data_IF_487606963658
#
_entry.id   IF_487606963658
#
_cell.length_a   1.000
_cell.length_b   1.000
_cell.length_c   1.000
_cell.angle_alpha   90.00
_cell.angle_beta   90.00
_cell.angle_gamma   90.00
#
_symmetry.space_group_name_H-M   'P 1'
#
loop_
_entity.id
_entity.type
_entity.pdbx_description
1 polymer ?
#
# COMPACT_ATOMS: atom_id res chain seq x y z
N UNK A 1 4.06 5.93 -7.00
CA UNK A 1 3.87 7.63 -6.80
C UNK A 1 3.57 7.78 -5.42
N UNK A 2 3.09 6.92 -4.55
CA UNK A 2 2.80 7.15 -2.96
C UNK A 2 4.33 7.45 -2.24
N UNK A 3 5.50 7.21 -2.75
CA UNK A 3 6.66 8.03 -1.85
C UNK A 3 6.96 9.23 -2.48
N UNK A 4 6.42 9.81 -3.92
CA UNK A 4 6.40 10.79 -4.55
C UNK A 4 5.63 11.64 -3.96
N UNK A 5 3.83 11.26 -3.26
CA UNK A 5 3.33 11.90 -2.46
C UNK A 5 3.58 12.30 -1.44
N UNK A 6 4.51 11.30 -0.52
CA UNK A 6 4.99 11.59 0.69
C UNK A 6 6.02 12.71 0.80
N UNK A 7 6.87 12.79 -0.72
CA UNK A 7 8.00 13.91 -0.73
C UNK A 7 6.94 15.24 -0.70
N UNK A 8 6.35 15.15 -1.61
CA UNK A 8 5.44 16.40 -1.99
C UNK A 8 4.97 17.03 -0.26
N UNK A 9 4.37 15.77 0.41
CA UNK A 9 3.42 16.19 1.52
C UNK A 9 4.75 16.99 2.44
N UNK A 10 5.49 16.49 2.79
CA UNK A 10 6.23 17.52 3.67
C UNK A 10 6.92 18.35 3.27
N UNK A 11 7.08 18.38 1.58
CA UNK A 11 7.74 20.05 0.90
C UNK A 11 6.46 21.07 1.44
N UNK A 12 5.43 20.81 1.25
CA UNK A 12 4.43 21.45 0.62
C UNK A 12 3.86 22.14 1.92
N UNK A 13 3.11 21.31 2.61
CA UNK A 13 2.47 21.34 4.22
C UNK A 13 3.35 21.63 5.41
N UNK A 14 3.69 22.69 5.91
CA UNK A 14 4.07 24.10 6.84
C UNK A 14 3.33 22.95 7.93
N UNK A 15 2.49 22.03 8.14
CA UNK A 15 2.08 21.20 9.24
C UNK A 15 2.67 20.13 9.43
N UNK A 16 3.77 19.51 8.78
CA UNK A 16 4.92 18.55 8.89
C UNK A 16 6.07 18.98 9.77
N UNK A 17 6.40 20.33 9.66
CA UNK A 17 7.50 20.76 10.26
C UNK A 17 7.54 20.16 12.00
N UNK A 18 6.08 20.08 12.55
CA UNK A 18 6.15 19.89 13.77
C UNK A 18 6.71 18.72 14.02
N UNK A 19 6.66 17.44 13.17
CA UNK A 19 6.80 16.20 12.78
C UNK A 19 8.40 16.09 12.26
N UNK A 20 9.14 16.53 11.23
CA UNK A 20 10.08 16.19 10.46
C UNK A 20 11.11 16.93 11.56
N UNK A 21 10.79 17.55 12.20
CA UNK A 21 12.17 18.19 13.43
C UNK A 21 12.80 16.95 14.06
N UNK A 22 12.08 15.84 14.02
CA UNK A 22 11.95 15.01 14.78
C UNK A 22 12.82 13.50 14.16
N UNK A 23 12.62 13.86 12.46
CA UNK A 23 13.38 12.90 12.05
C UNK A 23 15.09 12.92 11.39
N UNK A 24 15.48 12.13 11.32
CA UNK A 24 16.87 12.02 10.05
C UNK A 24 16.66 11.58 8.97
N UNK A 25 17.64 12.43 8.32
CA UNK A 25 17.40 12.10 6.85
C UNK A 25 17.71 10.59 6.88
N UNK A 26 17.81 9.58 7.37
CA UNK A 26 18.38 8.45 7.37
C UNK A 26 16.93 7.61 7.74
N UNK A 27 15.76 8.83 9.06
CA UNK A 27 14.97 8.03 9.26
C UNK A 27 13.75 8.29 7.67
N UNK A 28 13.83 9.28 7.23
CA UNK A 28 13.08 9.55 6.23
C UNK A 28 13.41 8.30 4.97
N UNK A 29 14.53 8.13 4.81
CA UNK A 29 15.36 7.54 3.73
C UNK A 29 14.66 5.72 3.75
N UNK A 30 14.72 5.70 5.27
CA UNK A 30 13.73 4.54 6.05
C UNK A 30 12.27 4.68 5.75
N UNK A 31 11.38 5.51 5.91
CA UNK A 31 10.19 5.25 5.45
C UNK A 31 9.23 5.16 4.04
N UNK A 32 10.76 5.70 3.29
CA UNK A 32 10.49 5.48 1.89
C UNK A 32 10.50 4.17 1.39
N UNK A 33 11.75 3.42 1.97
CA UNK A 33 12.09 2.13 1.69
C UNK A 33 10.86 1.28 2.28
N UNK A 34 9.97 1.71 3.51
CA UNK A 34 8.88 1.11 4.40
C UNK A 34 7.86 0.92 3.34
N UNK A 35 7.72 1.95 2.22
CA UNK A 35 6.48 2.56 1.74
C UNK A 35 6.87 1.17 0.19
N UNK A 36 7.59 1.54 -0.51
CA UNK A 36 8.33 0.73 -1.38
C UNK A 36 9.76 0.08 -1.06
N UNK A 37 9.37 -1.15 -0.44
CA UNK A 37 11.04 -1.73 -0.10
C UNK A 37 11.91 -2.01 -1.42
N UNK A 38 13.18 -2.09 -1.41
CA UNK A 38 13.95 -2.55 -2.19
C UNK A 38 14.16 -4.46 -1.86
N UNK A 39 14.56 -5.14 -3.03
CA UNK A 39 15.24 -6.40 -2.32
C UNK A 39 16.08 -5.86 -1.10
N UNK A 40 16.12 -7.32 -0.37
CA UNK A 40 16.91 -7.44 1.31
C UNK A 40 18.63 -7.09 0.88
N UNK A 41 18.92 -8.61 -0.60
CA UNK A 41 20.24 -8.46 -1.24
C UNK A 41 19.82 -7.81 -2.24
N UNK A 42 20.86 -7.15 -2.86
CA UNK A 42 21.47 -6.68 -4.15
C UNK A 42 22.17 -7.62 -4.94
N UNK A 43 22.34 -7.62 -6.40
CA UNK A 43 22.78 -8.52 -7.25
C UNK A 43 23.75 -9.69 -6.79
N UNK A 44 24.52 -9.22 -6.20
CA UNK A 44 25.80 -9.31 -5.38
C UNK A 44 25.85 -10.00 -3.98
N UNK A 45 24.69 -10.35 -3.74
CA UNK A 45 23.89 -11.04 -2.49
C UNK A 45 24.56 -10.18 -0.71
N UNK A 46 24.83 -8.76 -1.61
CA UNK A 46 24.97 -8.14 -0.24
C UNK A 46 23.88 -7.07 0.34
N UNK A 47 23.83 -6.99 1.73
CA UNK A 47 22.99 -6.28 2.50
C UNK A 47 22.39 -4.75 1.81
N UNK A 48 21.34 -4.46 1.66
CA UNK A 48 21.10 -3.55 0.59
C UNK A 48 19.77 -2.85 1.19
N UNK A 49 20.00 -2.80 2.62
CA UNK A 49 18.48 -1.90 3.34
C UNK A 49 18.98 -0.91 4.28
N UNK A 50 18.80 0.12 4.03
CA UNK A 50 18.90 1.08 5.06
C UNK A 50 19.59 0.82 6.72
N UNK A 51 18.88 -0.08 7.33
CA UNK A 51 18.78 -0.46 8.61
C UNK A 51 19.61 -1.87 8.77
N UNK A 52 20.24 -2.28 10.14
CA UNK A 52 20.67 -3.35 10.00
C UNK A 52 19.94 -4.59 10.13
N UNK A 53 20.59 -5.72 9.70
CA UNK A 53 20.05 -7.08 9.92
C UNK A 53 19.03 -7.02 10.80
N UNK A 54 19.25 -7.23 11.99
CA UNK A 54 18.53 -7.21 13.51
C UNK A 54 17.71 -6.26 13.45
N UNK A 55 17.21 -5.06 12.83
CA UNK A 55 16.54 -4.52 12.27
C UNK A 55 15.22 -4.68 11.41
N UNK A 56 15.49 -5.83 10.62
CA UNK A 56 15.19 -6.00 9.44
C UNK A 56 13.59 -6.19 9.68
N UNK A 57 13.18 -6.86 10.64
CA UNK A 57 11.59 -7.16 10.60
C UNK A 57 11.26 -6.05 10.51
N UNK A 58 10.94 -4.79 11.07
CA UNK A 58 10.29 -3.55 10.53
C UNK A 58 9.67 -3.65 8.78
N UNK A 59 10.56 -3.81 8.12
CA UNK A 59 10.14 -4.52 6.77
C UNK A 59 8.84 -5.28 6.48
N UNK A 60 8.04 -5.67 7.80
CA UNK A 60 6.95 -6.95 7.91
C UNK A 60 5.85 -6.25 8.38
N UNK A 61 6.12 -4.87 8.65
CA UNK A 61 4.93 -4.22 9.38
C UNK A 61 4.21 -3.47 8.18
N UNK A 62 4.90 -2.89 7.64
CA UNK A 62 4.12 -1.86 6.50
C UNK A 62 3.72 -2.74 4.71
N UNK A 63 4.87 -3.00 4.09
CA UNK A 63 4.65 -3.61 3.17
C UNK A 63 5.65 -4.81 2.86
N UNK A 64 4.84 -5.68 3.41
CA UNK A 64 5.89 -7.45 3.76
C UNK A 64 5.82 -8.06 2.33
N UNK A 65 7.03 -7.95 1.34
CA UNK A 65 7.31 -8.25 0.49
C UNK A 65 7.95 -9.81 0.65
N UNK A 66 8.30 -10.38 2.05
CA UNK A 66 8.82 -12.08 2.27
C UNK A 66 7.45 -12.90 1.56
N UNK A 67 5.86 -12.12 2.48
CA UNK A 67 4.84 -13.51 2.65
C UNK A 67 3.62 -12.50 2.35
N UNK A 68 3.97 -11.56 2.81
CA UNK A 68 2.36 -10.59 2.32
C UNK A 68 1.65 -10.47 3.75
N UNK A 69 2.02 -10.74 4.60
CA UNK A 69 1.60 -10.74 5.97
C UNK A 69 1.79 -9.28 6.75
N UNK A 70 1.40 -8.28 6.25
CA UNK A 70 1.10 -6.80 7.16
C UNK A 70 0.23 -6.28 7.29
N UNK A 71 0.18 -5.20 7.83
CA UNK A 71 -0.47 -4.50 8.98
C UNK A 71 -1.93 -3.82 8.01
N UNK A 72 -1.26 -3.53 6.88
CA UNK A 72 -2.70 -3.11 5.48
C UNK A 72 -3.08 -4.35 4.95
N UNK A 73 -2.67 -5.25 4.86
CA UNK A 73 -3.67 -6.56 4.52
C UNK A 73 -5.26 -7.19 5.52
N UNK A 74 -4.41 -6.76 7.04
CA UNK A 74 -5.30 -7.44 8.06
C UNK A 74 -6.37 -6.18 8.02
N UNK A 75 -5.93 -4.73 8.01
CA UNK A 75 -7.16 -3.73 8.46
C UNK A 75 -7.95 -4.09 6.87
N UNK A 76 -7.06 -3.77 5.60
CA UNK A 76 -8.08 -4.32 4.29
C UNK A 76 -9.19 -5.41 4.20
N UNK A 77 -8.79 -6.53 4.41
CA UNK A 77 -9.36 -7.50 4.23
C UNK A 77 -10.53 -7.52 5.55
N UNK A 78 -10.08 -7.28 6.82
CA UNK A 78 -11.05 -6.68 8.31
C UNK A 78 -12.41 -5.83 7.47
N UNK A 79 -11.88 -4.37 7.21
CA UNK A 79 -12.25 -3.74 7.09
C UNK A 79 -13.60 -3.92 5.69
N UNK A 80 -12.81 -4.65 4.47
CA UNK A 80 -13.93 -5.03 3.67
C UNK A 80 -14.77 -6.07 3.76
N UNK A 81 -14.21 -7.19 4.58
CA UNK A 81 -15.24 -7.99 5.01
C UNK A 81 -16.33 -7.12 5.50
N UNK A 82 -16.41 -6.62 6.55
CA UNK A 82 -17.44 -5.91 7.00
C UNK A 82 -18.36 -5.09 6.44
N UNK A 83 -17.77 -4.30 5.04
CA UNK A 83 -18.19 -3.34 4.59
C UNK A 83 -19.40 -3.94 3.22
N UNK A 84 -18.95 -5.28 2.77
CA UNK A 84 -19.41 -6.05 1.92
C UNK A 84 -20.26 -7.13 1.93
N UNK A 85 -20.33 -6.99 3.91
CA UNK A 85 -21.11 -7.78 4.01
C UNK A 85 -20.91 -9.29 4.13
N UNK A 86 -19.11 -9.35 4.06
CA UNK A 86 -18.41 -10.75 4.11
C UNK A 86 -18.56 -11.46 5.27
N UNK A 87 -18.91 -11.10 6.66
CA UNK A 87 -18.61 -11.60 7.50
C UNK A 87 -18.28 -12.62 7.93
N UNK A 88 -18.80 -13.45 7.64
CA UNK A 88 -18.36 -15.42 7.67
C UNK A 88 -16.97 -15.71 7.19
N UNK A 89 -16.85 -14.79 5.96
CA UNK A 89 -16.11 -15.42 5.16
C UNK A 89 -14.36 -14.64 5.41
N UNK A 90 -14.37 -13.51 5.38
CA UNK A 90 -13.45 -12.55 6.18
C UNK A 90 -13.33 -13.08 7.83
N UNK A 91 -11.84 -12.77 7.79
CA UNK A 91 -11.25 -12.10 9.43
C UNK A 91 -11.82 -11.38 10.41
N UNK A 92 -11.86 -11.51 11.64
CA UNK A 92 -12.14 -11.12 12.62
C UNK A 92 -11.22 -9.81 13.14
N UNK A 93 -11.46 -9.18 13.96
CA UNK A 93 -10.99 -8.67 15.10
C UNK A 93 -9.90 -9.70 16.09
N UNK A 94 -10.63 -10.95 16.49
CA UNK A 94 -10.29 -11.59 17.46
C UNK A 94 -8.64 -11.98 16.60
N UNK A 95 -8.86 -12.90 15.30
CA UNK A 95 -8.15 -13.19 14.62
C UNK A 95 -6.88 -11.61 14.64
N UNK A 96 -7.02 -10.44 13.87
CA UNK A 96 -6.40 -9.78 13.95
C UNK A 96 -5.49 -9.28 14.98
N UNK A 97 -6.26 -9.20 16.26
CA UNK A 97 -5.63 -9.17 17.74
C UNK A 97 -4.87 -10.26 18.37
N UNK A 98 -5.38 -11.45 17.58
CA UNK A 98 -3.91 -12.63 17.92
C UNK A 98 -2.60 -12.69 17.11
N UNK A 99 -2.98 -12.08 16.20
CA UNK A 99 -1.70 -12.08 15.14
C UNK A 99 -0.89 -11.35 15.37
N UNK A 100 -1.31 -9.99 15.95
CA UNK A 100 -0.68 -8.48 16.45
C UNK A 100 -0.02 -9.07 17.82
N UNK A 101 -0.50 -9.58 18.72
CA UNK A 101 -0.19 -10.01 19.98
C UNK A 101 0.84 -11.18 20.06
N UNK A 102 0.82 -11.79 19.07
CA UNK A 102 1.47 -12.87 19.34
C UNK A 102 2.89 -12.77 18.38
N UNK A 103 3.22 -11.31 17.74
CA UNK A 103 4.36 -11.35 16.47
C UNK A 103 5.86 -11.15 17.58
N UNK A 104 6.70 -11.95 17.12
CA UNK A 104 7.48 -12.00 17.95
C UNK A 104 8.71 -11.60 16.82
N UNK A 105 10.13 -11.04 17.93
CA UNK A 105 11.00 -11.02 16.47
C UNK A 105 11.79 -12.18 16.70
N UNK A 106 12.17 -12.70 15.61
CA UNK A 106 13.46 -14.13 15.36
C UNK A 106 14.05 -13.63 14.18
N UNK A 107 15.49 -14.62 14.67
CA UNK A 107 16.52 -14.30 13.49
C UNK A 107 16.19 -15.86 12.52
N UNK A 108 16.32 -15.55 11.48
CA UNK A 108 16.33 -16.37 10.23
C UNK A 108 17.51 -16.27 9.30
N UNK A 109 17.87 -17.85 9.40
CA UNK A 109 19.07 -17.75 8.62
C UNK A 109 19.07 -18.49 7.07
N UNK A 110 19.61 -17.95 5.92
CA UNK A 110 19.25 -18.01 4.84
C UNK A 110 21.48 -18.34 4.21
N UNK A 111 21.04 -18.35 3.10
CA UNK A 111 22.22 -18.59 2.58
C UNK A 111 23.36 -17.01 2.26
N UNK A 112 22.07 -16.50 1.87
CA UNK A 112 22.72 -14.81 1.95
C UNK A 112 23.20 -14.05 3.44
N UNK A 113 23.22 -14.91 4.39
CA UNK A 113 23.13 -14.05 5.68
C UNK A 113 22.07 -14.32 6.44
N UNK A 114 22.41 -13.75 7.67
CA UNK A 114 21.26 -14.12 8.93
C UNK A 114 20.44 -12.79 8.95
N UNK A 115 19.30 -12.65 9.02
CA UNK A 115 18.65 -11.23 9.75
C UNK A 115 17.50 -11.55 10.47
N UNK A 116 17.18 -10.70 10.74
CA UNK A 116 15.71 -10.49 12.11
C UNK A 116 14.28 -10.03 11.53
N UNK A 117 13.47 -11.13 11.75
CA UNK A 117 11.70 -10.87 10.71
C UNK A 117 11.57 -10.70 11.83
N UNK A 118 9.38 -10.66 11.51
CA UNK A 118 8.52 -11.35 12.19
C UNK A 118 8.16 -12.29 11.86
N UNK A 119 7.96 -12.99 13.30
CA UNK A 119 7.56 -14.98 13.20
C UNK A 119 6.53 -15.10 14.47
N UNK A 120 5.62 -15.54 14.03
CA UNK A 120 4.26 -16.09 14.69
C UNK A 120 4.49 -17.76 15.50
N UNK A 121 3.98 -17.69 16.51
CA UNK A 121 4.36 -19.22 17.23
C UNK A 121 3.38 -20.61 16.34
N UNK A 122 3.82 -21.39 16.33
CA UNK A 122 2.81 -22.48 15.37
C UNK A 122 1.42 -22.71 15.80
N UNK A 123 0.82 -22.31 17.08
CA UNK A 123 -0.17 -22.35 17.52
C UNK A 123 -1.31 -20.94 16.52
N UNK A 124 -0.35 -20.20 16.13
CA UNK A 124 -1.15 -19.29 15.12
C UNK A 124 -1.22 -19.69 13.33
N UNK A 125 -0.92 -20.63 13.20
CA UNK A 125 -0.88 -20.93 11.70
C UNK A 125 -2.69 -21.07 11.26
N UNK A 126 -3.40 -21.31 12.08
CA UNK A 126 -4.72 -21.51 11.84
C UNK A 126 -5.31 -19.90 11.35
N UNK A 127 -4.88 -18.87 12.10
CA UNK A 127 -5.08 -17.40 12.38
C UNK A 127 -4.65 -16.96 10.69
N UNK A 128 -3.22 -17.35 10.71
CA UNK A 128 -2.50 -17.39 9.57
C UNK A 128 -3.21 -17.76 7.78
N UNK A 129 -3.70 -18.99 8.14
CA UNK A 129 -3.69 -19.78 6.72
C UNK A 129 -5.67 -18.81 6.83
N UNK A 130 -6.12 -18.46 7.89
CA UNK A 130 -7.61 -17.85 7.48
C UNK A 130 -7.26 -16.39 7.17
N UNK A 131 -6.21 -15.55 7.25
CA UNK A 131 -5.69 -14.65 6.33
C UNK A 131 -5.81 -14.65 5.08
N UNK A 132 -5.16 -15.00 4.86
CA UNK A 132 -4.87 -15.69 2.73
C UNK A 132 -6.56 -16.43 2.17
N UNK A 133 -6.66 -17.07 2.98
CA UNK A 133 -8.44 -17.70 2.89
C UNK A 133 -9.22 -16.46 2.64
N UNK A 134 -9.68 -15.71 3.66
CA UNK A 134 -10.19 -14.70 3.15
C UNK A 134 -9.85 -13.41 2.62
N UNK A 135 -8.70 -13.27 2.59
CA UNK A 135 -8.15 -12.55 0.98
C UNK A 135 -8.55 -13.45 -0.31
N UNK A 136 -8.84 -14.67 -0.32
CA UNK A 136 -9.68 -15.31 -1.71
C UNK A 136 -11.13 -15.15 -2.33
N UNK A 137 -11.20 -15.54 -0.49
CA UNK A 137 -12.83 -14.84 -0.80
C UNK A 137 -13.51 -13.75 -0.68
N UNK A 138 -12.72 -12.30 -1.13
CA UNK A 138 -12.87 -11.14 -1.02
C UNK A 138 -12.65 -11.06 -2.39
N UNK A 139 -11.27 -11.63 -2.86
CA UNK A 139 -11.31 -11.47 -3.92
C UNK A 139 -12.19 -11.63 -5.27
N UNK A 140 -12.73 -13.51 -4.79
CA UNK A 140 -13.73 -13.90 -5.67
C UNK A 140 -15.16 -13.25 -5.48
N UNK A 141 -15.32 -13.04 -4.82
CA UNK A 141 -16.96 -12.16 -4.20
C UNK A 141 -16.97 -11.31 -4.32
N UNK A 142 -15.95 -10.16 -4.16
CA UNK A 142 -15.89 -8.69 -4.30
C UNK A 142 -15.06 -8.29 -5.65
N UNK A 143 -13.96 -8.19 -5.09
CA UNK A 143 -12.90 -7.62 -6.49
C UNK A 143 -13.13 -8.35 -7.77
N UNK A 144 -13.55 -9.18 -8.04
CA UNK A 144 -13.54 -9.92 -9.22
C UNK A 144 -14.98 -10.32 -9.69
N UNK A 145 -15.55 -9.85 -9.01
CA UNK A 145 -17.38 -9.95 -8.99
C UNK A 145 -17.51 -9.45 -10.99
N UNK A 146 -17.88 -10.57 -11.43
CA UNK A 146 -18.37 -9.92 -12.64
C UNK A 146 -18.97 -8.66 -13.14
N UNK A 147 -20.27 -8.30 -12.61
CA UNK A 147 -20.91 -6.76 -12.78
C UNK A 147 -19.73 -5.76 -12.29
N UNK A 148 -18.69 -5.92 -11.42
CA UNK A 148 -17.77 -5.22 -10.72
C UNK A 148 -16.75 -4.78 -12.38
N UNK A 149 -16.67 -6.09 -12.21
CA UNK A 149 -15.55 -5.98 -13.50
C UNK A 149 -15.72 -4.84 -14.72
N UNK A 150 -17.39 -5.70 -15.28
CA UNK A 150 -17.89 -4.90 -16.40
C UNK A 150 -17.84 -3.47 -16.03
N UNK A 151 -18.37 -3.29 -14.61
CA UNK A 151 -18.19 -1.43 -14.41
C UNK A 151 -17.24 -0.44 -14.92
N UNK A 152 -16.16 -1.48 -14.23
CA UNK A 152 -14.55 -1.03 -14.53
C UNK A 152 -14.40 -0.89 -15.75
N UNK A 153 -14.48 -2.10 -16.40
CA UNK A 153 -14.36 -1.49 -17.87
C UNK A 153 -14.90 -0.57 -18.81
N UNK A 154 -16.32 -0.41 -18.37
CA UNK A 154 -17.02 0.84 -18.76
C UNK A 154 -16.57 2.23 -18.38
N UNK A 155 -16.02 2.44 -17.37
CA UNK A 155 -15.42 3.66 -16.90
C UNK A 155 -14.43 3.55 -17.08
N UNK A 156 -12.97 2.59 -17.67
CA UNK A 156 -12.05 2.86 -18.05
C UNK A 156 -12.00 3.00 -19.41
N UNK A 157 -13.30 2.83 -20.19
CA UNK A 157 -13.13 3.22 -21.49
C UNK A 157 -13.96 5.36 -22.07
N UNK A 158 -14.93 5.19 -20.73
CA UNK A 158 -15.34 6.27 -20.39
C UNK A 158 -13.50 7.40 -20.40
N UNK A 159 -13.28 6.68 -19.68
CA UNK A 159 -12.21 8.32 -19.13
C UNK A 159 -10.99 8.09 -20.66
N UNK A 160 -10.62 6.57 -20.87
CA UNK A 160 -9.94 6.97 -22.13
C UNK A 160 -10.44 8.03 -23.12
N UNK A 161 -11.74 7.75 -23.45
CA UNK A 161 -12.27 8.91 -24.41
C UNK A 161 -12.51 10.17 -23.81
N UNK A 162 -12.67 10.38 -22.74
CA UNK A 162 -12.77 12.04 -22.45
C UNK A 162 -11.40 12.24 -21.44
N UNK A 163 -10.45 11.63 -21.65
CA UNK A 163 -8.76 12.07 -20.94
C UNK A 163 -8.38 12.75 -21.85
N UNK A 164 -8.20 13.02 -22.77
CA UNK A 164 -7.67 13.78 -23.94
C UNK A 164 -7.86 15.10 -23.58
N UNK A 165 -9.13 15.17 -23.73
CA UNK A 165 -10.13 16.36 -23.55
C UNK A 165 -10.40 17.03 -22.00
N UNK A 166 -10.16 15.99 -20.78
CA UNK A 166 -9.89 16.54 -19.41
C UNK A 166 -8.76 17.66 -19.30
N UNK A 167 -9.03 18.53 -18.44
CA UNK A 167 -7.74 19.51 -18.01
C UNK A 167 -7.79 19.72 -16.66
N UNK A 168 -6.20 19.57 -16.30
CA UNK A 168 -5.74 19.91 -14.89
C UNK A 168 -4.61 20.21 -15.23
N UNK A 169 -4.49 20.93 -14.03
CA UNK A 169 -3.33 22.30 -13.41
C UNK A 169 -2.23 21.79 -12.91
N UNK A 170 -1.09 22.25 -13.61
CA UNK A 170 0.12 21.87 -12.88
C UNK A 170 0.45 22.88 -12.18
N UNK A 171 1.72 22.71 -11.64
CA UNK A 171 2.55 23.66 -10.59
C UNK A 171 2.67 25.10 -11.65
N UNK A 172 2.98 24.48 -12.80
CA UNK A 172 3.44 25.52 -13.67
C UNK A 172 2.36 26.87 -14.22
N UNK A 173 0.95 26.18 -13.51
CA UNK A 173 -0.40 26.67 -14.15
C UNK A 173 -0.13 26.26 -15.69
N UNK A 174 0.32 25.24 -15.93
CA UNK A 174 0.05 24.73 -17.33
C UNK A 174 -0.93 23.93 -17.23
N UNK A 175 -2.10 23.54 -18.30
CA UNK A 175 -3.11 22.39 -18.45
C UNK A 175 -2.73 21.57 -19.00
N UNK A 176 -2.51 20.42 -18.49
CA UNK A 176 -2.40 18.92 -18.75
C UNK A 176 -3.80 18.01 -18.96
N UNK A 177 -3.50 16.92 -20.04
CA UNK A 177 -4.73 16.22 -20.55
C UNK A 177 -4.44 15.03 -19.08
N UNK A 178 -5.58 13.88 -19.04
CA UNK A 178 -5.44 13.06 -18.02
C UNK A 178 -4.62 11.82 -17.67
N UNK A 179 -3.91 11.79 -19.35
CA UNK A 179 -2.63 10.71 -19.40
C UNK A 179 -1.50 11.25 -19.14
N UNK A 180 -1.40 12.85 -18.66
CA UNK A 180 -0.56 12.92 -18.45
C UNK A 180 -0.10 13.37 -16.96
N UNK A 181 -1.11 13.39 -16.24
CA UNK A 181 -1.53 13.88 -14.67
C UNK A 181 -0.04 12.83 -13.97
N UNK A 182 -0.05 12.00 -14.07
CA UNK A 182 0.93 11.16 -13.68
C UNK A 182 2.77 11.85 -13.64
N UNK A 183 2.51 12.23 -14.54
CA UNK A 183 3.96 13.09 -14.67
C UNK A 183 4.41 14.26 -13.45
N UNK A 184 2.76 14.75 -13.37
CA UNK A 184 3.17 16.31 -12.51
C UNK A 184 2.24 15.91 -10.85
N UNK A 185 2.64 16.15 -9.93
CA UNK A 185 2.00 15.65 -8.72
C UNK A 185 1.06 16.74 -8.66
N UNK A 186 0.74 17.71 -9.05
CA UNK A 186 0.11 18.99 -8.65
C UNK A 186 -0.92 18.65 -9.41
N UNK A 187 -0.97 18.08 -10.82
CA UNK A 187 -2.15 17.77 -11.57
C UNK A 187 -2.74 15.98 -10.88
N UNK A 188 -1.65 15.19 -10.75
CA UNK A 188 -2.20 14.17 -10.18
C UNK A 188 -2.81 14.02 -8.54
N UNK A 189 -2.72 14.82 -7.98
CA UNK A 189 -3.67 15.02 -6.60
C UNK A 189 -5.26 15.82 -6.92
N UNK A 190 -5.44 16.06 -8.07
CA UNK A 190 -6.73 16.08 -8.11
C UNK A 190 -7.47 15.75 -8.60
N UNK A 191 -6.73 14.42 -8.95
CA UNK A 191 -7.64 13.11 -9.68
C UNK A 191 -8.04 12.73 -8.62
N UNK A 192 -9.20 12.55 -8.33
CA UNK A 192 -10.21 11.97 -7.31
C UNK A 192 -11.71 11.62 -7.93
N UNK A 193 -11.96 10.22 -7.62
CA UNK A 193 -13.32 9.95 -8.13
C UNK A 193 -14.37 11.19 -8.42
N UNK A 194 -14.95 11.73 -7.15
CA UNK A 194 -15.75 12.93 -7.61
C UNK A 194 -15.46 14.03 -8.54
N UNK A 195 -14.22 14.35 -9.07
CA UNK A 195 -13.68 15.27 -10.13
C UNK A 195 -13.75 14.34 -11.19
N UNK A 196 -13.47 13.42 -11.73
CA UNK A 196 -13.45 12.43 -12.49
C UNK A 196 -15.06 12.50 -13.21
N UNK A 197 -15.83 11.68 -12.20
CA UNK A 197 -17.28 11.73 -11.89
C UNK A 197 -17.72 12.98 -12.86
N UNK A 198 -17.85 14.32 -12.39
CA UNK A 198 -18.06 15.40 -12.35
C UNK A 198 -17.66 15.81 -13.92
N UNK A 199 -16.51 15.89 -13.86
CA UNK A 199 -15.48 15.99 -15.66
C UNK A 199 -16.08 15.06 -16.64
N UNK A 200 -16.46 13.96 -16.56
CA UNK A 200 -16.68 12.86 -17.79
C UNK A 200 -18.41 12.88 -17.82
N UNK A 201 -19.34 13.08 -17.09
CA UNK A 201 -20.41 12.99 -16.78
C UNK A 201 -21.11 14.33 -17.01
N UNK A 202 -20.80 15.27 -16.53
CA UNK A 202 -21.15 16.84 -16.96
C UNK A 202 -20.06 17.39 -17.95
N UNK A 203 -19.56 16.83 -18.85
CA UNK A 203 -18.66 17.58 -19.90
C UNK A 203 -19.58 17.25 -20.92
#
# INVERSE_FOLDING_TARGET
MAVKLFDKMLADNPKTNGFVRFLTDDDLKLIRCLINPPAMFDSNKKWNLPISQDKAYIFNIVNNIRNGLDVDKLDYIYRDGLRCGMNKYAINMNIVKRIIKSGVVGKEHREEGTFCCLKYPQSNAGEIKAVFKSKIELFQNVYHDKKVLANDEMFKKALKLAGPHLKFRTKAGLQISLEKCHEDLNAYIQLTDDLLYEKVINA
#
